data_IF_744133840266
#
_entry.id   IF_744133840266
#
_cell.length_a   1.000
_cell.length_b   1.000
_cell.length_c   1.000
_cell.angle_alpha   90.00
_cell.angle_beta   90.00
_cell.angle_gamma   90.00
#
_symmetry.space_group_name_H-M   'P 1'
#
loop_
_entity.id
_entity.type
_entity.pdbx_description
1 polymer ?
#
# COMPACT_ATOMS: atom_id res chain seq x y z
N UNK A 1 -5.23 20.18 -19.28
CA UNK A 1 -4.43 18.96 -19.63
C UNK A 1 -3.39 18.63 -17.95
N UNK A 2 -2.73 19.65 -17.54
CA UNK A 2 -1.42 19.25 -16.88
C UNK A 2 -2.17 19.97 -15.21
N UNK A 3 -3.39 20.10 -15.02
CA UNK A 3 -4.00 20.64 -13.65
C UNK A 3 -4.76 18.77 -12.57
N UNK A 4 -4.93 17.99 -13.79
CA UNK A 4 -5.71 16.63 -12.91
C UNK A 4 -4.26 15.81 -12.62
N UNK A 5 -3.36 16.01 -13.49
CA UNK A 5 -2.36 15.06 -12.78
C UNK A 5 -1.55 15.82 -11.51
N UNK A 6 -1.74 16.77 -11.31
CA UNK A 6 -1.19 17.28 -9.77
C UNK A 6 -2.41 16.92 -8.76
N UNK A 7 -3.09 16.19 -8.82
CA UNK A 7 -3.92 15.72 -7.95
C UNK A 7 -3.75 13.81 -8.12
N UNK A 8 -3.14 13.78 -9.02
CA UNK A 8 -2.90 12.24 -9.43
C UNK A 8 -4.10 11.94 -10.08
N UNK A 9 -4.90 12.73 -11.31
CA UNK A 9 -5.92 12.19 -12.49
C UNK A 9 -5.39 12.31 -13.52
N UNK A 10 -5.86 11.81 -14.58
CA UNK A 10 -5.17 12.11 -16.25
C UNK A 10 -4.87 10.66 -16.45
N UNK A 11 -3.90 10.79 -17.66
CA UNK A 11 -3.44 9.51 -18.37
C UNK A 11 -2.60 8.70 -17.92
N UNK A 12 -2.28 9.03 -16.26
CA UNK A 12 -1.43 8.49 -15.37
C UNK A 12 -1.74 7.08 -15.11
N UNK A 13 -1.58 5.88 -15.98
CA UNK A 13 -1.52 4.31 -14.87
C UNK A 13 -0.44 4.16 -14.41
N UNK A 14 -1.14 3.63 -13.14
CA UNK A 14 0.37 2.90 -12.27
C UNK A 14 -0.52 1.59 -11.60
N UNK A 15 0.31 0.43 -11.39
CA UNK A 15 0.12 -0.84 -11.07
C UNK A 15 -0.16 -0.93 -10.13
N UNK A 16 -0.75 -1.66 -9.37
CA UNK A 16 -1.04 -1.92 -7.38
C UNK A 16 0.88 -2.40 -7.00
N UNK A 17 1.49 -2.92 -7.88
CA UNK A 17 3.34 -3.33 -7.13
C UNK A 17 3.87 -2.47 -7.37
N UNK A 18 3.79 -1.38 -8.09
CA UNK A 18 4.26 0.12 -8.59
C UNK A 18 4.24 1.06 -6.91
N UNK A 19 2.72 0.87 -6.52
CA UNK A 19 2.10 1.47 -5.58
C UNK A 19 2.87 0.83 -4.30
N UNK A 20 2.71 -0.46 -4.00
CA UNK A 20 3.10 -1.27 -3.42
C UNK A 20 4.41 -1.09 -2.96
N UNK A 21 5.34 -0.98 -3.87
CA UNK A 21 6.97 -0.98 -4.16
C UNK A 21 7.05 1.03 -3.36
N UNK A 22 6.57 1.61 -3.73
CA UNK A 22 6.50 3.17 -3.52
C UNK A 22 6.40 3.25 -1.86
N UNK A 23 5.11 2.45 -1.68
CA UNK A 23 4.53 3.07 -0.40
C UNK A 23 5.69 2.34 0.59
N UNK A 24 5.82 1.00 0.47
CA UNK A 24 7.07 0.09 0.58
C UNK A 24 8.67 1.11 1.22
N UNK A 25 9.24 1.63 -0.14
CA UNK A 25 9.90 2.14 0.03
C UNK A 25 9.86 3.76 0.70
N UNK A 26 8.68 3.75 0.93
CA UNK A 26 8.53 5.63 2.03
C UNK A 26 9.21 4.85 3.33
N UNK A 27 8.33 3.39 4.02
CA UNK A 27 8.66 2.89 4.96
C UNK A 27 10.06 2.31 5.27
N UNK A 28 10.53 1.87 4.17
CA UNK A 28 11.86 1.86 4.59
C UNK A 28 12.92 2.79 4.06
N UNK A 29 12.80 3.84 4.51
CA UNK A 29 13.77 5.26 4.90
C UNK A 29 14.00 5.12 3.19
N UNK A 30 13.26 5.27 2.42
CA UNK A 30 13.43 5.39 0.96
C UNK A 30 14.06 4.55 -0.25
N UNK A 31 14.17 3.14 0.48
CA UNK A 31 14.77 1.79 -0.23
C UNK A 31 13.83 1.37 -0.79
N UNK A 32 13.68 0.82 -1.80
CA UNK A 32 12.56 -0.14 -2.18
C UNK A 32 12.88 -1.44 -2.08
N UNK A 33 12.79 -2.87 -1.87
CA UNK A 33 12.83 -3.75 -2.06
C UNK A 33 12.20 -4.35 -2.58
N UNK A 34 12.56 -5.65 -4.10
CA UNK A 34 12.13 -6.25 -4.64
C UNK A 34 11.46 -7.25 -4.00
N UNK A 35 10.30 -7.52 -5.30
CA UNK A 35 8.87 -8.54 -4.49
C UNK A 35 9.26 -9.52 -5.27
N UNK A 36 8.88 -10.28 -4.48
CA UNK A 36 8.95 -12.21 -4.47
C UNK A 36 7.38 -12.86 -4.77
N UNK A 37 7.07 -13.35 -5.47
CA UNK A 37 5.87 -13.89 -5.60
C UNK A 37 5.73 -15.60 -5.08
N UNK A 38 6.99 -15.90 -5.83
CA UNK A 38 7.36 -17.16 -5.41
C UNK A 38 8.29 -17.42 -4.58
N UNK A 39 8.30 -18.08 -3.72
CA UNK A 39 9.06 -18.35 -2.14
C UNK A 39 9.88 -20.03 -2.49
N UNK A 40 9.06 -20.75 -3.17
CA UNK A 40 9.91 -22.11 -3.53
C UNK A 40 8.79 -22.89 -4.69
N UNK A 41 9.14 -23.62 -5.26
CA UNK A 41 8.66 -24.99 -5.80
C UNK A 41 8.68 -26.10 -5.25
N UNK A 42 7.36 -26.93 -5.29
CA UNK A 42 7.90 -27.99 -4.80
C UNK A 42 7.94 -28.90 -5.87
N UNK A 43 8.40 -30.29 -5.96
CA UNK A 43 8.78 -31.22 -6.90
C UNK A 43 7.36 -32.54 -6.79
N UNK A 44 6.90 -32.65 -7.70
CA UNK A 44 6.06 -34.20 -7.85
C UNK A 44 6.00 -35.07 -6.64
N UNK A 45 6.81 -35.09 -5.85
CA UNK A 45 7.09 -35.93 -4.69
C UNK A 45 6.99 -34.76 -3.84
N UNK A 46 6.37 -33.74 -3.47
CA UNK A 46 6.29 -32.72 -2.09
C UNK A 46 7.96 -32.29 -2.24
N UNK A 47 8.92 -32.73 -2.05
CA UNK A 47 10.05 -31.74 -1.89
C UNK A 47 10.55 -30.40 -2.31
N UNK A 48 10.29 -29.06 -1.25
CA UNK A 48 10.99 -27.99 -1.81
C UNK A 48 11.85 -27.80 -2.47
N UNK A 49 12.18 -27.00 -3.60
CA UNK A 49 13.08 -26.18 -4.05
C UNK A 49 13.14 -25.01 -4.22
N UNK A 50 14.14 -24.47 -3.16
CA UNK A 50 14.72 -23.38 -3.36
C UNK A 50 14.82 -22.36 -4.30
N UNK A 51 14.45 -21.99 -4.62
CA UNK A 51 14.44 -20.52 -5.73
C UNK A 51 15.83 -19.60 -5.67
N UNK A 52 16.62 -19.80 -4.77
CA UNK A 52 17.46 -18.71 -3.93
C UNK A 52 16.90 -17.43 -4.85
N UNK A 53 16.13 -16.93 -4.35
CA UNK A 53 15.76 -15.32 -4.10
C UNK A 53 16.70 -14.48 -3.28
N UNK A 54 16.98 -13.61 -3.76
CA UNK A 54 18.04 -12.65 -3.27
C UNK A 54 17.09 -11.19 -3.11
N UNK A 55 16.46 -10.49 -2.21
CA UNK A 55 16.23 -9.28 -2.24
C UNK A 55 17.12 -8.66 -2.98
N UNK A 56 17.23 -7.22 -3.41
CA UNK A 56 17.52 -6.29 -4.47
C UNK A 56 17.34 -5.07 -3.82
N UNK A 57 17.53 -4.25 -3.19
CA UNK A 57 17.61 -3.30 -2.55
C UNK A 57 17.58 -2.23 -4.03
N UNK A 58 16.82 -1.20 -3.80
CA UNK A 58 17.13 0.04 -4.66
C UNK A 58 16.59 1.73 -4.32
N UNK A 59 17.45 1.78 -4.07
CA UNK A 59 17.08 3.62 -3.97
C UNK A 59 15.76 4.60 -4.64
N UNK A 60 15.07 4.96 -4.14
CA UNK A 60 13.84 5.60 -4.90
C UNK A 60 13.87 6.87 -4.18
N UNK A 61 13.86 6.99 -2.88
CA UNK A 61 13.82 8.77 -2.15
C UNK A 61 15.10 8.25 -1.21
N UNK A 62 15.23 9.88 -0.87
CA UNK A 62 16.30 10.16 0.14
C UNK A 62 15.37 9.83 1.59
N UNK A 63 15.95 9.45 2.45
CA UNK A 63 15.93 9.20 3.74
C UNK A 63 14.88 10.57 4.51
N UNK A 64 15.26 11.59 3.63
CA UNK A 64 14.79 13.02 3.85
C UNK A 64 13.25 13.17 3.57
N UNK A 65 13.00 12.63 2.45
CA UNK A 65 11.90 12.89 1.80
C UNK A 65 11.25 11.63 2.77
N UNK A 66 11.22 10.26 2.56
CA UNK A 66 11.36 9.45 3.15
C UNK A 66 10.20 9.61 4.59
N UNK A 67 11.23 10.12 5.35
CA UNK A 67 10.26 10.62 6.69
C UNK A 67 9.73 11.64 6.66
N UNK A 68 9.70 12.95 5.57
CA UNK A 68 8.74 13.67 5.56
C UNK A 68 7.04 13.10 5.12
N UNK A 69 6.78 12.15 3.94
CA UNK A 69 6.20 11.41 3.44
C UNK A 69 5.12 10.84 4.65
N UNK A 70 6.28 9.67 5.02
CA UNK A 70 5.62 9.04 6.94
C UNK A 70 4.54 10.32 7.59
N UNK A 71 5.62 11.52 7.85
CA UNK A 71 4.73 11.86 8.70
C UNK A 71 3.42 12.57 7.97
N UNK A 72 3.53 12.95 6.33
CA UNK A 72 1.86 13.22 5.86
C UNK A 72 1.44 12.67 6.20
N UNK A 73 1.34 11.08 5.87
CA UNK A 73 0.60 10.01 5.36
C UNK A 73 -0.24 9.71 6.61
N UNK A 74 0.81 9.40 7.75
CA UNK A 74 0.26 9.59 9.37
C UNK A 74 -0.56 10.54 9.57
N UNK A 75 -0.19 11.98 9.33
CA UNK A 75 -1.10 12.87 9.93
C UNK A 75 -2.55 13.05 8.63
N UNK A 76 -2.43 12.36 7.68
CA UNK A 76 -3.46 11.68 7.27
C UNK A 76 -4.64 11.08 7.61
N UNK A 77 -3.93 10.04 7.89
CA UNK A 77 -4.77 8.67 8.87
C UNK A 77 -5.51 9.48 9.95
N UNK A 78 -4.98 10.74 10.76
CA UNK A 78 -5.27 11.14 11.91
C UNK A 78 -6.45 12.13 11.77
N UNK A 79 -6.28 12.96 10.64
CA UNK A 79 -6.93 14.19 10.60
C UNK A 79 -7.87 13.63 9.50
N UNK A 80 -8.24 13.09 8.95
CA UNK A 80 -8.90 12.69 7.83
C UNK A 80 -9.79 10.76 7.76
N UNK A 81 -9.16 10.08 8.34
CA UNK A 81 -9.42 9.10 8.33
C UNK A 81 -10.49 8.42 9.70
N UNK A 82 -9.14 8.71 10.90
CA UNK A 82 -9.80 8.95 12.50
C UNK A 82 -9.04 7.55 12.75
N UNK A 83 -7.90 7.77 13.64
CA UNK A 83 -7.08 6.85 14.22
C UNK A 83 -7.73 5.84 14.65
N UNK A 84 -9.23 6.18 15.39
CA UNK A 84 -9.85 5.31 16.07
C UNK A 84 -10.27 4.09 15.20
N UNK A 85 -10.35 4.23 14.02
CA UNK A 85 -10.87 3.24 13.09
C UNK A 85 -9.79 2.25 12.27
N UNK A 86 -8.51 2.67 13.04
CA UNK A 86 -7.29 1.87 12.71
C UNK A 86 -6.54 1.31 14.16
N UNK A 87 -7.03 0.90 14.97
CA UNK A 87 -6.33 0.76 16.24
C UNK A 87 -5.50 -0.27 16.28
N UNK A 88 -4.58 0.33 17.04
CA UNK A 88 -3.53 -0.14 17.17
C UNK A 88 -2.59 -0.72 15.72
N UNK A 89 -3.10 -0.51 14.62
CA UNK A 89 -1.85 -0.17 13.37
C UNK A 89 -0.51 0.53 13.26
N UNK A 90 -1.40 1.75 13.92
CA UNK A 90 -0.19 2.92 13.59
C UNK A 90 0.00 2.93 12.34
N UNK A 91 -0.84 3.46 11.42
CA UNK A 91 -1.15 3.18 10.04
C UNK A 91 -1.25 4.82 9.40
N UNK A 92 -0.37 4.26 8.66
CA UNK A 92 0.74 5.61 7.45
C UNK A 92 -0.05 5.57 6.09
N UNK A 93 -1.18 6.05 5.48
CA UNK A 93 -2.12 5.98 4.52
C UNK A 93 -2.49 7.22 3.63
N UNK A 94 -2.91 6.88 2.10
CA UNK A 94 -3.68 7.64 1.32
C UNK A 94 -4.55 7.26 0.15
N UNK A 95 -6.17 7.55 0.88
CA UNK A 95 -6.88 6.80 -0.08
C UNK A 95 -6.63 7.76 -1.60
N UNK A 96 -7.23 6.69 -2.52
CA UNK A 96 -7.56 7.29 -4.17
C UNK A 96 -8.50 7.05 -4.40
N UNK A 97 -9.48 7.54 -5.37
CA UNK A 97 -10.40 7.66 -6.15
C UNK A 97 -10.29 7.89 -7.48
N UNK A 98 -10.26 6.57 -8.38
CA UNK A 98 -9.65 7.18 -10.07
C UNK A 98 -10.86 6.90 -10.85
N UNK A 99 -11.23 8.26 -11.29
CA UNK A 99 -12.69 7.92 -12.24
C UNK A 99 -12.12 7.70 -13.72
N UNK A 100 -13.09 6.85 -14.24
CA UNK A 100 -12.25 6.25 -15.41
C UNK A 100 -13.53 7.04 -16.41
N UNK A 101 -14.70 7.25 -15.88
CA UNK A 101 -15.63 7.91 -16.53
C UNK A 101 -16.78 9.42 -15.27
N UNK A 102 -17.81 9.57 -15.99
CA UNK A 102 -18.23 10.47 -15.09
C UNK A 102 -19.57 10.02 -14.44
N UNK A 103 -19.21 8.56 -14.22
CA UNK A 103 -20.09 7.62 -13.71
C UNK A 103 -19.56 7.27 -11.97
N UNK A 104 -19.82 7.67 -11.16
CA UNK A 104 -19.00 7.36 -9.96
C UNK A 104 -19.10 6.27 -9.39
N UNK A 105 -20.07 5.54 -9.45
CA UNK A 105 -20.12 3.79 -9.42
C UNK A 105 -19.47 3.05 -10.31
N UNK A 106 -18.50 4.01 -11.18
CA UNK A 106 -17.33 3.06 -12.09
C UNK A 106 -15.62 3.48 -11.65
N UNK A 107 -15.78 4.42 -10.40
CA UNK A 107 -14.64 4.92 -10.06
C UNK A 107 -13.96 3.53 -9.61
N UNK A 108 -12.61 3.14 -9.83
CA UNK A 108 -11.60 2.72 -8.84
C UNK A 108 -11.38 3.24 -7.63
N UNK A 109 -11.36 2.24 -6.40
CA UNK A 109 -11.27 2.95 -5.18
C UNK A 109 -9.64 2.49 -4.51
N UNK A 110 -8.99 3.07 -3.94
CA UNK A 110 -7.78 2.80 -3.73
C UNK A 110 -7.09 3.29 -2.30
N UNK A 111 -6.78 2.33 -1.42
CA UNK A 111 -5.84 2.69 -0.64
C UNK A 111 -4.72 1.52 0.21
N UNK A 112 -3.78 2.70 0.35
CA UNK A 112 -2.16 2.17 0.13
C UNK A 112 -1.71 3.14 1.11
N UNK A 113 -0.65 2.37 1.74
CA UNK A 113 -0.12 2.29 3.05
C UNK A 113 0.87 1.94 3.46
N UNK A 114 1.27 1.43 4.68
CA UNK A 114 2.10 0.93 5.55
C UNK A 114 1.66 1.03 7.23
N UNK A 115 2.16 0.24 8.17
CA UNK A 115 1.95 0.29 9.78
C UNK A 115 3.28 0.82 9.49
N UNK A 116 3.58 1.84 10.61
CA UNK A 116 4.45 2.36 11.34
C UNK A 116 5.22 1.71 12.74
N UNK A 117 4.91 0.39 12.82
CA UNK A 117 5.50 -0.43 13.62
C UNK A 117 6.44 -1.59 13.41
N UNK A 118 7.36 -1.72 14.12
CA UNK A 118 8.49 -2.38 14.02
C UNK A 118 7.96 -4.38 14.45
N UNK A 119 7.03 -4.38 15.06
CA UNK A 119 6.92 -5.56 14.91
C UNK A 119 6.30 -6.48 13.73
N UNK A 120 5.21 -5.42 13.52
CA UNK A 120 4.41 -5.77 12.18
C UNK A 120 4.92 -4.70 10.76
N UNK A 121 5.60 -5.16 10.12
CA UNK A 121 6.16 -4.16 9.22
C UNK A 121 5.28 -3.83 8.32
N UNK A 122 4.31 -4.10 7.65
CA UNK A 122 3.79 -4.71 6.75
C UNK A 122 3.29 -3.40 5.89
N UNK A 123 3.38 -3.52 4.31
CA UNK A 123 3.17 -2.48 3.59
C UNK A 123 1.91 -2.81 2.39
N UNK A 124 0.95 -2.02 2.08
CA UNK A 124 -0.13 -2.99 1.96
C UNK A 124 -0.69 -1.80 0.89
N UNK A 125 -1.68 -2.38 -0.31
CA UNK A 125 -2.03 -1.52 -1.51
C UNK A 125 -3.57 -2.90 -1.35
N UNK A 126 -5.06 -1.47 -1.39
CA UNK A 126 -6.18 -2.50 -1.59
C UNK A 126 -6.42 -1.18 -2.95
N UNK A 127 -6.89 -2.04 -3.74
CA UNK A 127 -7.91 -1.49 -5.03
C UNK A 127 -9.13 -2.30 -5.13
N UNK A 128 -10.02 -1.57 -5.50
CA UNK A 128 -11.50 -2.27 -5.99
C UNK A 128 -11.97 -1.60 -6.63
N UNK A 129 -12.16 -2.16 -8.26
CA UNK A 129 -12.73 -1.70 -9.21
C UNK A 129 -14.33 -1.39 -8.70
N UNK A 130 -15.14 -0.51 -9.53
CA UNK A 130 -15.89 -0.35 -9.20
C UNK A 130 -16.53 0.37 -7.47
N UNK A 131 -15.13 0.78 -7.04
CA UNK A 131 -15.61 0.61 -5.76
C UNK A 131 -15.97 1.94 -5.28
N UNK A 132 -16.34 2.53 -6.01
CA UNK A 132 -16.72 4.04 -5.48
C UNK A 132 -16.13 4.89 -4.61
N UNK A 133 -15.72 4.98 -3.54
CA UNK A 133 -14.77 5.58 -2.82
C UNK A 133 -13.65 5.27 -1.97
N UNK A 134 -12.20 5.43 -2.36
CA UNK A 134 -11.19 4.92 -1.38
C UNK A 134 -11.01 4.76 -0.21
N UNK A 135 -11.73 5.48 0.48
CA UNK A 135 -11.64 5.61 2.04
C UNK A 135 -12.83 4.47 2.43
N UNK A 136 -14.07 4.80 1.79
CA UNK A 136 -14.81 4.13 2.07
C UNK A 136 -15.27 2.66 2.23
N UNK A 137 -14.43 2.24 1.16
CA UNK A 137 -14.40 1.10 0.47
C UNK A 137 -13.04 0.52 0.75
N UNK A 138 -12.27 0.85 0.01
CA UNK A 138 -10.61 0.55 0.43
C UNK A 138 -10.26 -0.11 1.23
N UNK A 139 -11.02 1.29 2.59
CA UNK A 139 -10.32 1.57 3.43
C UNK A 139 -10.29 0.63 4.36
N UNK A 140 -11.78 0.10 4.85
CA UNK A 140 -12.39 -0.84 5.59
C UNK A 140 -11.49 -1.69 5.30
N UNK A 141 -11.25 -2.71 3.82
CA UNK A 141 -10.76 -3.75 3.64
C UNK A 141 -9.45 -3.93 4.09
N UNK A 142 -8.34 -2.67 3.76
CA UNK A 142 -7.28 -2.77 4.20
C UNK A 142 -7.48 -3.15 6.03
N UNK A 143 -7.92 -2.49 6.63
CA UNK A 143 -8.17 -2.63 8.09
C UNK A 143 -8.41 -4.22 8.55
N UNK A 144 -9.55 -4.61 8.07
CA UNK A 144 -9.71 -5.99 8.14
C UNK A 144 -8.71 -6.95 7.83
N UNK A 145 -8.12 -6.69 6.84
CA UNK A 145 -6.80 -7.26 6.17
C UNK A 145 -5.70 -7.47 7.58
N UNK A 146 -5.56 -5.90 7.27
CA UNK A 146 -4.19 -5.76 8.53
C UNK A 146 -4.48 -6.24 9.98
N UNK A 147 -5.81 -5.89 10.72
CA UNK A 147 -6.35 -6.41 12.32
C UNK A 147 -5.96 -8.21 12.05
N UNK A 148 -6.46 -8.45 11.07
CA UNK A 148 -6.41 -10.46 10.81
C UNK A 148 -4.68 -10.72 10.94
N UNK A 149 -4.10 -9.80 10.38
CA UNK A 149 -2.67 -10.16 9.97
C UNK A 149 -1.96 -10.12 11.41
N UNK A 150 -1.96 -8.96 12.16
CA UNK A 150 -1.29 -8.72 13.75
C UNK A 150 -2.28 -10.04 14.75
N UNK A 151 -3.46 -9.95 14.36
CA UNK A 151 -4.09 -11.32 15.10
C UNK A 151 -3.11 -12.47 15.20
N UNK A 152 -3.09 -12.53 13.88
CA UNK A 152 -2.67 -14.33 13.90
C UNK A 152 -0.85 -14.28 13.90
N UNK A 153 -0.35 -13.33 13.98
CA UNK A 153 0.97 -13.02 14.45
C UNK A 153 1.70 -13.15 15.89
N UNK A 154 0.27 -13.35 16.60
CA UNK A 154 0.39 -13.09 18.19
C UNK A 154 -0.15 -14.66 19.01
#
# INVERSE_FOLDING_TARGET
>A
MYKRQGIGQGDTLVSPIAMLRLVGAIANDGTAVSLNLVENFATKTGKALDIGFTAKETPLLSSDVAAKMKKLLRNNVKEQYGDYNYKGLHLCAKSGTAQIDNVDSHNTAWFVGFMDDDEHPYAFVVLVEYGNSGSQTAGPIANKVLQALVENDN
#
